data_IF_312045882435
#
_entry.id   IF_312045882435
#
_cell.length_a   1.000
_cell.length_b   1.000
_cell.length_c   1.000
_cell.angle_alpha   90.00
_cell.angle_beta   90.00
_cell.angle_gamma   90.00
#
_symmetry.space_group_name_H-M   'P 1'
#
loop_
_entity.id
_entity.type
_entity.pdbx_description
1 polymer ?
#
# COMPACT_ATOMS: atom_id res chain seq x y z
N UNK A 1 -15.45 14.60 -7.51
CA UNK A 1 -13.95 14.28 -7.20
C UNK A 1 -14.40 12.63 -6.56
N UNK A 2 -13.79 11.35 -7.45
CA UNK A 2 -14.34 10.41 -6.48
C UNK A 2 -12.98 10.19 -5.25
N UNK A 3 -13.45 9.61 -3.89
CA UNK A 3 -13.09 9.70 -2.86
C UNK A 3 -12.85 8.11 -2.22
N UNK A 4 -10.97 7.94 -2.46
CA UNK A 4 -10.43 6.52 -2.26
C UNK A 4 -10.68 5.69 -1.23
N UNK A 5 -10.79 6.53 0.05
CA UNK A 5 -11.21 6.22 1.47
C UNK A 5 -12.51 5.65 1.53
N UNK A 6 -13.53 6.14 0.59
CA UNK A 6 -15.14 5.80 0.34
C UNK A 6 -14.95 4.41 -0.44
N UNK A 7 -14.19 4.35 -1.41
CA UNK A 7 -13.57 2.82 -2.30
C UNK A 7 -13.57 1.92 -1.59
N UNK A 8 -12.34 2.07 -0.49
CA UNK A 8 -11.53 0.98 -0.08
C UNK A 8 -12.88 0.43 0.91
N UNK A 9 -13.76 1.57 1.88
CA UNK A 9 -14.63 1.00 2.32
C UNK A 9 -15.90 -0.10 1.22
N UNK A 10 -15.79 0.73 0.23
CA UNK A 10 -17.47 0.40 -0.50
C UNK A 10 -16.82 -1.40 -0.81
N UNK A 11 -15.22 -1.37 -1.45
CA UNK A 11 -15.04 -2.43 -1.74
C UNK A 11 -15.24 -3.74 -0.27
N UNK A 12 -14.40 -3.15 0.92
CA UNK A 12 -14.69 -3.96 2.30
C UNK A 12 -16.05 -4.44 1.87
N UNK A 13 -16.94 -3.62 1.79
CA UNK A 13 -18.37 -3.85 1.87
C UNK A 13 -18.51 -4.97 1.32
N UNK A 14 -18.51 -5.04 0.05
CA UNK A 14 -18.74 -6.04 -1.26
C UNK A 14 -18.11 -7.06 -0.42
N UNK A 15 -16.89 -7.11 -0.44
CA UNK A 15 -16.14 -8.62 -0.26
C UNK A 15 -16.70 -9.63 1.30
N UNK A 16 -17.98 -8.56 1.82
CA UNK A 16 -18.51 -9.43 2.83
C UNK A 16 -19.54 -10.57 2.13
N UNK A 17 -19.94 -9.48 1.39
CA UNK A 17 -21.27 -10.04 0.31
C UNK A 17 -20.80 -11.54 -0.23
N UNK A 18 -22.07 -12.42 0.26
CA UNK A 18 -21.77 -13.99 -0.01
C UNK A 18 -22.23 -14.38 -1.72
N UNK A 19 -22.35 -15.17 -2.52
CA UNK A 19 -22.49 -15.99 -3.61
C UNK A 19 -22.43 -14.92 -4.72
N UNK A 20 -23.24 -15.50 -6.01
CA UNK A 20 -22.91 -15.39 -7.43
C UNK A 20 -23.74 -13.60 -7.64
N UNK A 21 -22.99 -12.78 -8.13
CA UNK A 21 -23.91 -11.56 -8.28
C UNK A 21 -24.47 -11.68 -9.81
N UNK A 22 -25.96 -11.28 -9.93
CA UNK A 22 -26.34 -11.54 -11.35
C UNK A 22 -27.65 -10.17 -11.22
N UNK A 23 -27.50 -9.33 -12.54
CA UNK A 23 -28.17 -8.29 -12.96
C UNK A 23 -29.55 -9.12 -12.84
N UNK A 24 -30.39 -8.02 -12.06
CA UNK A 24 -31.96 -7.76 -11.92
C UNK A 24 -32.79 -6.48 -12.39
N UNK A 25 -32.34 -5.83 -13.52
CA UNK A 25 -32.64 -4.59 -14.40
C UNK A 25 -33.27 -5.04 -15.23
N UNK A 26 -33.38 -3.53 -16.56
CA UNK A 26 -34.31 -3.26 -17.48
C UNK A 26 -34.07 -4.34 -18.92
N UNK A 27 -34.57 -3.95 -19.71
CA UNK A 27 -34.11 -5.37 -20.71
C UNK A 27 -32.57 -4.53 -21.22
N UNK A 28 -32.63 -5.28 -22.61
CA UNK A 28 -30.86 -5.51 -23.14
C UNK A 28 -30.63 -4.22 -23.93
N UNK A 29 -31.91 -4.27 -24.39
CA UNK A 29 -33.06 -2.67 -25.19
C UNK A 29 -32.84 -1.39 -24.99
N UNK A 30 -32.97 -1.49 -23.29
CA UNK A 30 -32.77 -0.19 -22.12
C UNK A 30 -31.79 0.51 -22.35
N UNK A 31 -31.12 1.33 -23.13
CA UNK A 31 -30.24 2.31 -23.20
C UNK A 31 -30.48 3.83 -21.98
N UNK A 32 -30.64 3.24 -21.18
CA UNK A 32 -30.98 4.69 -20.57
C UNK A 32 -29.88 4.86 -19.86
N UNK A 33 -29.21 5.71 -19.97
CA UNK A 33 -28.17 6.40 -19.26
C UNK A 33 -28.24 6.23 -17.70
N UNK A 34 -27.04 5.97 -16.76
CA UNK A 34 -27.00 5.66 -15.79
C UNK A 34 -28.57 5.20 -14.79
N UNK A 35 -28.80 4.71 -15.70
CA UNK A 35 -30.39 3.98 -15.03
C UNK A 35 -30.03 3.00 -13.61
N UNK A 36 -31.00 3.07 -12.64
CA UNK A 36 -30.92 2.67 -11.30
C UNK A 36 -31.43 0.65 -11.09
N UNK A 37 -30.46 0.29 -11.11
CA UNK A 37 -30.96 -1.01 -11.25
C UNK A 37 -30.42 -2.10 -9.52
N UNK A 38 -31.07 -3.08 -9.85
CA UNK A 38 -30.89 -4.24 -8.52
C UNK A 38 -29.95 -5.22 -9.23
N UNK A 39 -28.61 -5.78 -8.16
CA UNK A 39 -27.76 -7.09 -8.51
C UNK A 39 -27.92 -7.89 -7.55
N UNK A 40 -28.76 -9.30 -7.98
CA UNK A 40 -28.74 -9.89 -6.84
C UNK A 40 -27.65 -10.36 -6.05
N UNK A 41 -27.21 -10.75 -4.99
CA UNK A 41 -26.14 -11.41 -4.37
C UNK A 41 -26.77 -12.90 -4.01
N UNK A 42 -26.74 -14.07 -4.13
CA UNK A 42 -27.86 -14.80 -3.65
C UNK A 42 -29.20 -14.86 -3.41
N UNK A 43 -29.78 -14.50 -2.13
CA UNK A 43 -31.13 -14.04 -1.62
C UNK A 43 -31.14 -12.78 -1.86
N UNK A 44 -30.20 -11.70 -1.72
CA UNK A 44 -29.88 -10.36 -0.98
C UNK A 44 -29.88 -9.12 -2.21
N UNK A 45 -30.89 -8.44 -2.74
CA UNK A 45 -30.87 -7.34 -3.46
C UNK A 45 -29.86 -6.02 -3.27
N UNK A 46 -28.71 -6.35 -4.06
CA UNK A 46 -28.10 -5.01 -3.92
C UNK A 46 -28.57 -3.64 -4.88
N UNK A 47 -28.70 -2.54 -4.20
CA UNK A 47 -28.74 -1.19 -4.80
C UNK A 47 -27.84 -0.80 -6.12
N UNK A 48 -27.83 -0.43 -7.29
CA UNK A 48 -26.39 0.43 -8.12
C UNK A 48 -26.89 1.16 -9.08
N UNK A 49 -26.19 1.60 -9.97
CA UNK A 49 -26.50 2.18 -11.12
C UNK A 49 -25.43 1.38 -12.63
N UNK A 50 -26.58 1.17 -12.92
CA UNK A 50 -25.88 0.25 -14.46
C UNK A 50 -24.68 1.82 -15.38
N UNK A 51 -23.58 1.19 -15.49
CA UNK A 51 -22.51 1.80 -16.06
C UNK A 51 -22.35 1.74 -17.66
N UNK A 52 -22.05 0.33 -17.79
CA UNK A 52 -22.02 -0.26 -19.65
C UNK A 52 -22.63 -1.87 -19.03
N UNK A 53 -22.75 -2.28 -20.19
CA UNK A 53 -23.05 -3.41 -21.01
C UNK A 53 -21.33 -4.33 -21.47
N UNK A 54 -21.31 -5.53 -21.32
CA UNK A 54 -20.19 -6.30 -21.93
C UNK A 54 -19.91 -6.98 -22.77
N UNK A 55 -19.55 -7.34 -23.95
CA UNK A 55 -20.42 -8.49 -24.71
C UNK A 55 -19.23 -8.70 -25.71
N UNK A 56 -19.32 -10.16 -24.65
CA UNK A 56 -17.46 -10.74 -25.65
C UNK A 56 -16.30 -10.01 -24.96
N UNK A 57 -15.32 -8.82 -25.16
CA UNK A 57 -14.51 -8.44 -25.69
C UNK A 57 -14.71 -6.87 -25.53
N UNK A 58 -15.79 -6.60 -26.25
CA UNK A 58 -16.23 -5.33 -26.12
C UNK A 58 -17.14 -4.60 -24.79
N UNK A 59 -17.13 -3.33 -24.52
CA UNK A 59 -16.93 -2.64 -23.19
C UNK A 59 -18.18 -1.47 -24.08
N UNK A 60 -19.12 -1.62 -23.60
CA UNK A 60 -20.20 -0.43 -24.44
C UNK A 60 -21.06 0.71 -22.72
N UNK A 61 -20.18 1.63 -23.36
CA UNK A 61 -20.80 2.56 -21.87
C UNK A 61 -22.21 3.01 -21.99
N UNK A 62 -22.81 2.98 -20.95
CA UNK A 62 -24.38 3.24 -20.57
C UNK A 62 -24.26 4.30 -19.91
N UNK A 63 -23.63 5.25 -19.73
CA UNK A 63 -23.66 6.94 -18.49
C UNK A 63 -24.09 7.74 -19.50
N UNK A 64 -24.30 8.88 -18.93
CA UNK A 64 -24.26 9.95 -19.43
C UNK A 64 -23.44 10.48 -19.27
N UNK A 65 -22.06 10.45 -18.42
CA UNK A 65 -20.30 11.13 -18.83
C UNK A 65 -19.54 10.51 -19.76
N UNK A 66 -20.08 9.60 -20.30
CA UNK A 66 -18.91 8.86 -21.54
C UNK A 66 -20.20 8.19 -21.99
N UNK A 67 -19.88 7.76 -23.26
CA UNK A 67 -20.17 7.18 -24.83
C UNK A 67 -19.17 6.47 -25.24
N UNK A 68 -19.38 5.48 -26.25
CA UNK A 68 -19.03 4.69 -26.57
C UNK A 68 -18.76 3.30 -26.61
N UNK A 69 -17.95 2.72 -27.25
CA UNK A 69 -17.72 1.49 -27.57
C UNK A 69 -15.63 1.12 -27.46
N UNK A 70 -15.58 0.14 -26.40
CA UNK A 70 -14.10 0.23 -26.05
C UNK A 70 -13.88 -1.80 -26.00
N UNK A 71 -12.40 -1.62 -26.11
CA UNK A 71 -11.89 -3.47 -25.52
C UNK A 71 -11.93 -3.35 -24.25
N UNK A 72 -12.59 -4.50 -23.98
CA UNK A 72 -12.53 -5.13 -22.43
C UNK A 72 -11.25 -4.92 -21.81
N UNK A 73 -11.17 -4.24 -21.06
CA UNK A 73 -9.79 -3.71 -19.86
C UNK A 73 -9.92 -3.85 -18.32
N UNK A 74 -9.08 -4.34 -17.55
CA UNK A 74 -9.57 -4.36 -16.09
C UNK A 74 -9.79 -2.79 -15.57
N UNK A 75 -8.67 -2.25 -15.82
CA UNK A 75 -8.83 -0.70 -15.88
C UNK A 75 -10.24 -0.27 -15.85
N UNK A 76 -11.46 -0.22 -16.87
CA UNK A 76 -12.36 0.33 -17.14
C UNK A 76 -13.12 -0.35 -16.28
N UNK A 77 -13.29 -1.07 -15.40
CA UNK A 77 -14.29 -1.28 -14.35
C UNK A 77 -13.38 -0.82 -12.96
N UNK A 78 -12.55 -0.29 -13.17
CA UNK A 78 -12.40 0.96 -11.99
C UNK A 78 -12.55 2.26 -11.72
N UNK A 79 -12.60 2.56 -13.57
CA UNK A 79 -12.95 3.89 -14.28
C UNK A 79 -14.63 3.80 -13.38
N UNK A 80 -15.45 2.60 -14.14
CA UNK A 80 -17.09 2.66 -14.09
C UNK A 80 -17.06 2.99 -12.50
N UNK A 81 -16.61 2.77 -11.93
CA UNK A 81 -16.87 2.69 -10.07
C UNK A 81 -16.65 4.16 -9.53
N UNK A 82 -15.36 4.92 -10.47
CA UNK A 82 -15.24 6.25 -10.11
C UNK A 82 -15.81 7.55 -10.53
N UNK A 83 -16.84 6.68 -11.51
CA UNK A 83 -17.75 7.53 -12.00
C UNK A 83 -19.32 7.92 -10.86
N UNK A 84 -19.39 7.25 -10.29
CA UNK A 84 -20.26 7.11 -9.29
C UNK A 84 -20.02 7.59 -7.86
N UNK A 85 -18.93 8.76 -7.10
CA UNK A 85 -18.59 8.70 -5.83
C UNK A 85 -18.00 7.32 -5.31
N UNK A 86 -17.13 6.94 -6.36
CA UNK A 86 -16.06 5.90 -5.69
C UNK A 86 -16.93 4.40 -5.15
N UNK A 87 -17.71 4.31 -5.80
CA UNK A 87 -18.95 2.98 -5.81
C UNK A 87 -18.22 2.16 -6.36
N UNK A 88 -18.28 0.46 -5.43
CA UNK A 88 -17.90 -0.81 -5.91
C UNK A 88 -17.94 -0.94 -7.21
N UNK A 89 -17.83 -1.06 -8.62
CA UNK A 89 -17.97 -1.61 -9.62
C UNK A 89 -17.73 -3.32 -9.74
N UNK A 90 -18.79 -3.74 -10.36
CA UNK A 90 -18.93 -5.55 -10.49
C UNK A 90 -19.34 -5.79 -11.87
N UNK A 91 -18.72 -7.08 -12.56
CA UNK A 91 -19.59 -7.40 -13.55
C UNK A 91 -20.63 -8.66 -13.11
N UNK A 92 -22.00 -8.14 -13.23
CA UNK A 92 -23.18 -8.93 -12.91
C UNK A 92 -23.53 -9.78 -14.50
N UNK A 93 -23.47 -10.90 -14.38
CA UNK A 93 -24.35 -11.74 -15.17
C UNK A 93 -25.42 -11.42 -15.32
N UNK A 94 -25.96 -11.28 -16.94
CA UNK A 94 -27.56 -11.48 -16.77
C UNK A 94 -28.33 -12.48 -17.26
N UNK A 95 -29.33 -13.21 -16.47
CA UNK A 95 -29.82 -14.55 -16.36
C UNK A 95 -30.67 -14.23 -17.81
N UNK A 96 -30.62 -14.52 -19.06
CA UNK A 96 -31.29 -14.93 -19.81
C UNK A 96 -32.82 -15.67 -19.90
N UNK A 97 -33.84 -15.49 -19.35
CA UNK A 97 -35.03 -16.21 -19.18
C UNK A 97 -35.61 -16.93 -20.46
N UNK A 98 -34.88 -15.89 -21.52
CA UNK A 98 -35.48 -16.91 -23.10
C UNK A 98 -35.12 -17.88 -23.02
N UNK A 99 -35.67 -19.00 -23.81
CA UNK A 99 -35.71 -20.01 -24.59
C UNK A 99 -34.58 -20.51 -26.01
N UNK A 100 -34.24 -19.13 -26.88
CA UNK A 100 -34.21 -19.12 -27.88
C UNK A 100 -32.95 -18.30 -27.75
N UNK A 101 -32.22 -18.17 -26.70
CA UNK A 101 -31.19 -17.27 -26.61
C UNK A 101 -29.62 -18.08 -27.03
N UNK A 102 -29.71 -17.69 -28.40
CA UNK A 102 -28.05 -17.94 -29.45
C UNK A 102 -27.31 -16.78 -28.89
N UNK A 103 -27.84 -15.93 -28.52
CA UNK A 103 -26.97 -14.67 -28.26
C UNK A 103 -25.84 -14.80 -26.73
N UNK A 104 -24.60 -14.44 -26.99
CA UNK A 104 -23.81 -14.38 -26.07
C UNK A 104 -23.93 -13.36 -24.60
N UNK A 105 -23.86 -14.80 -23.82
CA UNK A 105 -23.96 -14.32 -22.94
C UNK A 105 -23.55 -12.75 -22.55
N UNK A 106 -24.35 -11.54 -22.40
CA UNK A 106 -23.59 -10.19 -21.70
C UNK A 106 -24.05 -10.20 -20.43
N UNK A 107 -23.00 -9.11 -19.76
CA UNK A 107 -22.36 -8.85 -18.41
C UNK A 107 -22.80 -7.70 -18.37
N UNK A 108 -23.17 -7.62 -17.17
CA UNK A 108 -23.63 -5.72 -16.88
C UNK A 108 -22.64 -5.15 -16.02
N UNK A 109 -21.86 -3.72 -16.26
CA UNK A 109 -21.17 -3.50 -15.08
C UNK A 109 -22.14 -2.52 -14.65
N UNK A 110 -22.13 -2.44 -13.11
CA UNK A 110 -22.72 -1.71 -12.57
C UNK A 110 -22.15 -1.73 -11.27
N UNK A 111 -22.39 0.03 -10.70
CA UNK A 111 -21.50 0.34 -9.35
C UNK A 111 -22.43 0.19 -8.29
N UNK A 112 -22.30 -0.22 -6.99
CA UNK A 112 -22.94 -1.07 -6.31
C UNK A 112 -23.19 0.31 -4.83
N UNK A 113 -24.42 0.61 -5.06
CA UNK A 113 -24.52 1.69 -3.79
C UNK A 113 -25.08 0.98 -2.32
N UNK A 114 -23.74 0.69 -2.21
CA UNK A 114 -23.61 -0.69 -0.36
C UNK A 114 -23.26 0.78 0.23
N UNK A 115 -24.02 0.15 1.65
CA UNK A 115 -23.92 1.00 2.70
C UNK A 115 -22.87 0.57 3.64
N UNK A 116 -21.81 1.15 4.10
CA UNK A 116 -20.68 1.26 4.06
C UNK A 116 -20.31 1.15 6.17
N UNK A 117 -21.45 1.21 6.45
CA UNK A 117 -21.22 2.10 7.87
C UNK A 117 -20.79 0.85 9.08
N UNK A 118 -21.06 -0.84 8.23
CA UNK A 118 -20.34 -1.54 9.53
C UNK A 118 -19.39 -1.91 8.87
N UNK A 119 -18.12 -1.00 8.34
CA UNK A 119 -16.94 -1.25 7.69
C UNK A 119 -16.34 -0.57 8.43
N UNK A 120 -14.92 -1.22 9.28
CA UNK A 120 -14.16 -0.16 10.01
C UNK A 120 -12.86 0.33 9.12
N UNK A 121 -13.46 1.68 10.21
CA UNK A 121 -12.82 2.55 9.34
C UNK A 121 -11.39 2.90 9.09
N UNK A 122 -10.71 2.53 9.59
CA UNK A 122 -8.97 2.26 9.85
C UNK A 122 -8.56 1.35 8.58
N UNK A 123 -8.88 0.39 8.33
CA UNK A 123 -8.37 -0.13 7.16
C UNK A 123 -8.17 0.63 6.00
N UNK A 124 -9.43 0.83 5.72
CA UNK A 124 -10.34 1.79 4.47
C UNK A 124 -9.04 3.22 4.84
N UNK A 125 -8.89 3.60 5.71
CA UNK A 125 -7.78 4.74 5.68
C UNK A 125 -6.73 4.42 5.09
N UNK A 126 -5.98 3.35 5.69
CA UNK A 126 -5.05 2.73 5.45
C UNK A 126 -5.01 2.40 3.87
N UNK A 127 -6.02 1.96 3.16
CA UNK A 127 -6.05 1.43 1.58
C UNK A 127 -5.99 2.65 1.19
N UNK A 128 -6.91 3.67 1.33
CA UNK A 128 -7.31 4.88 0.83
C UNK A 128 -6.06 5.78 0.35
N UNK A 129 -5.44 6.22 1.71
CA UNK A 129 -4.22 6.91 1.67
C UNK A 129 -3.39 6.23 1.46
N UNK A 130 -2.53 5.27 0.77
CA UNK A 130 -1.40 4.39 1.00
C UNK A 130 -1.73 4.58 -1.13
N UNK A 131 -2.75 4.58 -1.73
CA UNK A 131 -2.79 4.94 -2.80
C UNK A 131 -2.20 6.72 -3.55
N UNK A 132 -2.98 7.54 -2.62
CA UNK A 132 -2.84 8.65 -3.02
C UNK A 132 -2.17 9.49 -1.82
N UNK A 133 -1.20 9.45 -1.02
CA UNK A 133 -0.69 9.95 0.45
C UNK A 133 -0.74 11.71 0.19
N UNK A 134 -0.14 11.88 -0.62
CA UNK A 134 -0.15 13.52 -0.93
C UNK A 134 -1.37 14.70 -0.95
N UNK A 135 -2.87 13.58 -1.60
CA UNK A 135 -4.07 13.97 -1.44
C UNK A 135 -4.68 13.83 -0.15
N UNK A 136 -4.07 12.83 0.90
CA UNK A 136 -4.87 12.33 2.11
C UNK A 136 -5.39 13.49 3.12
N UNK A 137 -4.88 14.61 3.14
CA UNK A 137 -6.31 15.66 3.81
C UNK A 137 -7.68 16.21 3.06
N UNK A 138 -7.27 16.50 1.76
CA UNK A 138 -8.61 16.26 1.06
C UNK A 138 -9.30 14.88 0.92
N UNK A 139 -8.75 13.66 0.80
CA UNK A 139 -9.38 12.54 0.96
C UNK A 139 -10.10 12.64 2.57
N UNK A 140 -9.67 12.60 3.42
CA UNK A 140 -10.28 12.54 4.74
C UNK A 140 -10.80 13.81 4.87
N UNK A 141 -10.87 14.73 4.34
CA UNK A 141 -12.25 15.95 4.31
C UNK A 141 -13.39 15.61 3.75
N UNK A 142 -13.20 15.13 2.70
CA UNK A 142 -14.09 14.38 1.66
C UNK A 142 -14.90 13.05 2.15
N UNK A 143 -13.95 12.49 2.89
CA UNK A 143 -14.90 11.23 3.88
C UNK A 143 -15.88 11.81 4.65
N UNK A 144 -14.94 12.79 5.59
CA UNK A 144 -15.65 13.43 6.55
C UNK A 144 -17.17 13.95 6.25
N UNK A 145 -17.10 14.98 5.13
CA UNK A 145 -18.72 15.49 4.79
C UNK A 145 -19.58 14.33 4.02
N UNK A 146 -18.57 13.54 3.47
CA UNK A 146 -19.82 12.49 2.99
C UNK A 146 -20.84 11.34 3.76
N UNK A 147 -19.80 11.26 5.14
CA UNK A 147 -20.66 10.38 5.86
C UNK A 147 -20.78 11.21 7.14
N UNK A 148 -20.87 12.56 7.32
CA UNK A 148 -21.45 12.98 8.47
C UNK A 148 -20.43 12.79 9.78
N UNK A 149 -18.97 12.77 9.45
CA UNK A 149 -17.86 12.13 10.50
C UNK A 149 -17.25 13.49 11.17
N UNK A 150 -17.21 13.18 12.54
CA UNK A 150 -16.74 14.45 13.29
C UNK A 150 -15.11 14.65 13.15
N UNK A 151 -14.70 15.39 12.23
CA UNK A 151 -13.21 15.59 12.34
C UNK A 151 -12.74 17.30 12.96
N UNK A 152 -11.72 16.78 13.43
CA UNK A 152 -10.85 17.93 13.75
C UNK A 152 -9.26 17.67 13.12
N UNK A 153 -8.90 19.14 13.38
CA UNK A 153 -7.44 19.54 12.24
C UNK A 153 -6.78 20.24 13.36
N UNK A 154 -5.25 19.46 13.86
CA UNK A 154 -4.48 19.95 14.92
C UNK A 154 -2.89 19.97 13.95
N UNK A 155 -2.72 20.84 13.55
CA UNK A 155 -1.35 20.63 12.81
C UNK A 155 -1.28 20.12 11.62
N UNK A 156 -0.22 18.53 12.35
CA UNK A 156 0.10 17.77 11.33
C UNK A 156 -0.94 16.31 11.42
N UNK A 157 -1.58 16.45 12.34
CA UNK A 157 -2.73 15.79 13.05
C UNK A 157 -4.32 15.64 11.92
N UNK A 158 -4.92 14.72 11.69
CA UNK A 158 -6.31 15.15 11.35
C UNK A 158 -7.11 13.84 12.32
N UNK A 159 -7.97 14.37 12.83
CA UNK A 159 -8.71 13.16 13.94
C UNK A 159 -10.37 12.81 13.04
N UNK A 160 -10.57 11.85 12.70
CA UNK A 160 -11.47 11.58 11.70
C UNK A 160 -12.25 10.51 12.62
N UNK A 161 -13.87 10.94 13.36
CA UNK A 161 -14.41 9.80 14.54
C UNK A 161 -13.54 8.85 15.58
N UNK A 162 -12.42 10.28 16.16
CA UNK A 162 -11.53 9.68 17.08
C UNK A 162 -9.82 8.59 16.73
N UNK A 163 -10.51 8.67 15.04
CA UNK A 163 -9.14 7.82 14.24
C UNK A 163 -8.03 9.23 14.07
N UNK A 164 -6.64 9.34 14.68
CA UNK A 164 -5.97 9.85 14.38
C UNK A 164 -5.53 9.35 13.17
N UNK A 165 -4.55 10.36 12.17
CA UNK A 165 -4.14 10.26 10.75
C UNK A 165 -3.08 11.73 10.53
N UNK A 166 -1.87 11.09 11.04
CA UNK A 166 -0.44 11.70 11.01
C UNK A 166 -0.38 11.97 9.19
N UNK A 167 0.41 12.93 9.81
CA UNK A 167 0.93 14.03 8.48
C UNK A 167 2.28 13.90 8.02
N UNK A 168 3.23 14.27 7.06
CA UNK A 168 4.40 15.18 6.82
C UNK A 168 3.78 15.86 5.39
N UNK A 169 3.68 17.22 6.12
CA UNK A 169 3.15 18.42 5.29
C UNK A 169 1.70 18.11 4.91
N UNK A 170 1.55 17.37 3.72
CA UNK A 170 0.21 17.20 3.07
C UNK A 170 0.80 15.61 2.91
N UNK A 171 1.32 14.92 2.81
CA UNK A 171 1.16 13.43 2.99
C UNK A 171 1.20 13.03 4.00
N UNK A 172 0.30 12.03 3.77
CA UNK A 172 -0.49 10.76 4.75
C UNK A 172 1.10 9.97 5.13
N UNK A 173 1.46 10.16 6.35
CA UNK A 173 2.31 9.16 7.05
C UNK A 173 1.66 8.09 7.63
N UNK A 174 1.14 8.18 8.88
CA UNK A 174 0.52 7.17 9.39
C UNK A 174 -0.95 6.93 9.62
N UNK A 175 -1.56 5.78 9.99
CA UNK A 175 -3.21 5.91 10.95
C UNK A 175 -2.74 5.36 11.55
N UNK A 176 -2.51 5.59 12.86
CA UNK A 176 -2.02 4.65 14.33
C UNK A 176 -3.37 3.83 14.82
N UNK A 177 -2.87 2.65 15.30
CA UNK A 177 -3.53 2.28 16.03
C UNK A 177 -3.31 2.38 17.67
N UNK A 178 -3.96 2.49 18.74
CA UNK A 178 -3.30 2.77 19.81
C UNK A 178 -2.26 1.67 20.10
N UNK A 179 -1.26 2.62 20.79
CA UNK A 179 -0.11 2.06 21.30
C UNK A 179 0.89 1.62 19.94
N UNK A 180 0.60 1.33 18.81
CA UNK A 180 1.27 1.43 17.80
C UNK A 180 2.40 2.41 17.19
N UNK A 181 3.96 1.78 17.68
CA UNK A 181 4.91 2.73 16.74
C UNK A 181 5.14 3.40 16.14
N UNK A 182 5.63 4.94 15.82
CA UNK A 182 5.26 5.60 15.06
C UNK A 182 6.54 5.39 13.81
N UNK A 183 6.49 5.51 12.85
CA UNK A 183 7.25 5.49 11.77
C UNK A 183 8.91 6.33 12.38
N UNK A 184 8.90 7.29 12.85
CA UNK A 184 9.63 7.87 13.68
C UNK A 184 10.39 7.18 14.84
N UNK A 185 9.64 6.64 15.47
CA UNK A 185 10.34 6.24 16.65
C UNK A 185 10.66 4.31 15.98
N UNK A 186 10.09 3.59 15.13
CA UNK A 186 10.99 2.59 14.68
C UNK A 186 12.18 3.35 14.04
N UNK A 187 12.13 4.24 13.23
CA UNK A 187 13.76 4.91 12.76
C UNK A 187 14.65 4.90 13.85
N UNK A 188 14.33 6.00 15.12
CA UNK A 188 14.85 5.98 15.67
C UNK A 188 15.71 5.21 16.06
N UNK A 189 14.50 4.15 17.06
CA UNK A 189 14.81 2.76 17.48
C UNK A 189 16.42 1.60 16.71
N UNK A 190 16.20 2.32 15.22
CA UNK A 190 17.24 1.68 14.77
C UNK A 190 18.47 2.53 14.28
N UNK A 191 18.12 3.68 14.18
CA UNK A 191 19.33 4.90 13.69
C UNK A 191 20.76 4.13 13.83
N UNK A 192 20.96 4.39 15.23
CA UNK A 192 22.84 4.01 15.71
C UNK A 192 23.09 2.80 15.48
N UNK A 193 22.18 2.31 16.11
CA UNK A 193 22.82 0.09 15.22
C UNK A 193 22.78 -0.06 14.43
N UNK A 194 22.05 0.55 13.15
CA UNK A 194 21.93 0.30 11.47
C UNK A 194 23.59 1.01 11.49
N UNK A 195 23.44 2.37 12.13
CA UNK A 195 24.90 2.99 11.17
C UNK A 195 26.36 1.86 11.82
N UNK A 196 26.24 1.76 13.08
CA UNK A 196 27.28 0.84 13.39
C UNK A 196 27.58 -0.67 12.41
N UNK A 197 26.42 -1.22 11.95
CA UNK A 197 26.48 -2.31 11.24
C UNK A 197 26.50 -1.66 9.89
N UNK A 198 26.45 -1.21 9.28
CA UNK A 198 26.90 0.13 7.83
C UNK A 198 28.49 0.14 8.07
N UNK A 199 28.93 1.07 9.05
CA UNK A 199 30.51 1.40 9.60
C UNK A 199 31.08 0.22 8.89
N UNK A 200 30.82 -1.02 9.91
CA UNK A 200 31.86 -2.18 10.05
C UNK A 200 31.84 -3.27 8.89
N UNK A 201 30.39 -3.12 8.01
CA UNK A 201 30.67 -3.58 6.75
C UNK A 201 31.43 -3.14 5.67
N UNK A 202 31.42 -1.61 5.93
CA UNK A 202 31.77 -0.83 4.71
C UNK A 202 33.36 -1.30 5.12
N UNK A 203 33.96 -1.53 6.04
CA UNK A 203 35.39 -1.72 6.67
C UNK A 203 36.07 -3.05 5.89
N UNK A 204 34.87 -3.85 5.09
CA UNK A 204 35.25 -5.16 4.63
C UNK A 204 34.80 -5.11 3.68
N UNK A 205 33.93 -4.19 2.86
CA UNK A 205 33.11 -4.26 1.71
C UNK A 205 33.29 -2.97 1.24
N UNK A 206 34.12 -2.00 0.32
CA UNK A 206 34.23 -0.72 0.16
C UNK A 206 33.46 -0.70 -0.76
N UNK A 207 33.35 -1.38 -1.86
CA UNK A 207 32.43 -1.33 -3.08
C UNK A 207 31.10 -1.05 -2.57
N UNK A 208 30.67 -1.56 -2.03
CA UNK A 208 29.10 -1.47 -1.58
C UNK A 208 28.28 -2.36 -2.66
N UNK A 209 28.72 -2.42 -3.69
CA UNK A 209 27.76 -3.46 -4.39
C UNK A 209 28.10 -5.28 -4.27
N UNK A 210 27.02 -5.38 -4.50
CA UNK A 210 26.88 -7.25 -4.31
C UNK A 210 26.69 -8.13 -5.43
N UNK A 211 26.58 -8.81 -5.82
CA UNK A 211 26.05 -9.85 -6.78
C UNK A 211 24.91 -10.55 -6.20
N UNK A 212 23.51 -10.64 -6.78
CA UNK A 212 22.50 -11.20 -5.70
C UNK A 212 22.01 -12.00 -6.72
N UNK A 213 21.88 -13.50 -6.16
CA UNK A 213 21.46 -14.20 -7.00
C UNK A 213 20.10 -14.40 -6.54
N UNK A 214 18.95 -13.82 -7.16
CA UNK A 214 17.24 -13.94 -6.71
C UNK A 214 17.12 -15.55 -6.56
N UNK A 215 17.86 -16.43 -7.53
CA UNK A 215 17.05 -17.91 -7.25
C UNK A 215 17.54 -18.47 -5.61
N UNK A 216 18.45 -18.43 -5.14
CA UNK A 216 19.35 -18.69 -3.70
C UNK A 216 18.61 -17.90 -3.03
N UNK A 217 18.63 -16.76 -3.01
CA UNK A 217 18.46 -15.86 -2.25
C UNK A 217 19.35 -15.59 -1.49
N UNK A 218 20.86 -15.21 -2.32
CA UNK A 218 22.16 -15.10 -1.55
C UNK A 218 22.96 -13.76 -2.35
N UNK A 219 23.70 -13.19 -1.57
CA UNK A 219 24.80 -12.40 -2.06
C UNK A 219 25.86 -12.62 -2.12
N UNK A 220 27.12 -12.68 -3.22
CA UNK A 220 28.17 -13.19 -2.41
C UNK A 220 28.23 -14.23 -1.27
N UNK A 221 27.46 -15.15 -1.01
CA UNK A 221 27.67 -15.83 -0.20
C UNK A 221 26.81 -15.83 1.30
N UNK A 222 26.68 -14.46 0.96
CA UNK A 222 24.99 -14.11 2.59
C UNK A 222 24.04 -13.97 2.24
N UNK A 223 23.61 -15.04 3.02
CA UNK A 223 22.17 -14.57 2.82
C UNK A 223 21.07 -13.46 3.04
N UNK A 224 20.44 -13.12 1.47
CA UNK A 224 20.29 -11.71 1.15
C UNK A 224 18.55 -11.67 1.26
N UNK A 225 18.03 -10.63 1.83
CA UNK A 225 16.61 -10.39 1.69
C UNK A 225 16.33 -8.95 1.03
N UNK A 226 15.40 -8.95 0.16
CA UNK A 226 14.89 -7.94 -1.14
C UNK A 226 14.12 -7.31 -0.19
N UNK A 227 14.16 -5.87 -0.26
CA UNK A 227 13.28 -5.06 0.29
C UNK A 227 12.16 -4.32 -0.72
N UNK A 228 13.09 -4.14 -1.46
CA UNK A 228 12.22 -3.60 -3.08
C UNK A 228 13.28 -2.99 -4.34
N UNK A 229 13.13 -2.74 -5.08
CA UNK A 229 13.96 -2.17 -6.05
C UNK A 229 14.04 -0.63 -6.17
N UNK A 230 15.22 0.14 -6.86
CA UNK A 230 15.12 1.36 -7.41
C UNK A 230 15.03 0.96 -9.12
N UNK A 231 14.05 2.12 -9.41
CA UNK A 231 14.15 2.19 -10.65
C UNK A 231 13.51 3.36 -11.03
N UNK A 232 14.64 4.48 -12.34
CA UNK A 232 14.23 5.57 -12.19
C UNK A 232 14.19 6.85 -10.78
N UNK A 233 13.17 7.69 -10.71
CA UNK A 233 13.02 8.46 -9.20
C UNK A 233 12.25 7.77 -8.14
N UNK A 234 12.45 6.20 -8.52
CA UNK A 234 10.70 6.01 -7.53
C UNK A 234 11.97 4.34 -6.80
N UNK A 235 11.10 4.13 -5.75
CA UNK A 235 11.61 2.60 -5.06
C UNK A 235 9.99 1.90 -5.10
N UNK A 236 9.93 0.73 -5.71
CA UNK A 236 9.03 -0.06 -5.63
C UNK A 236 9.24 -1.28 -4.60
N UNK A 237 8.86 -1.50 -3.42
CA UNK A 237 8.57 -2.68 -2.32
C UNK A 237 8.78 -3.96 -3.35
N UNK A 238 9.47 -4.82 -2.51
CA UNK A 238 9.68 -6.16 -3.49
C UNK A 238 7.86 -7.02 -3.36
N UNK A 239 7.31 -6.57 -2.47
CA UNK A 239 5.70 -7.41 -2.52
C UNK A 239 5.14 -6.70 -3.86
N UNK A 240 5.00 -5.58 -4.50
CA UNK A 240 4.35 -4.50 -5.28
C UNK A 240 5.26 -5.08 -6.59
N UNK A 241 6.40 -5.82 -6.52
CA UNK A 241 7.02 -5.80 -8.05
C UNK A 241 6.82 -7.06 -8.65
N UNK A 242 5.65 -7.30 -9.28
CA UNK A 242 4.88 -8.69 -10.14
C UNK A 242 6.16 -9.07 -10.65
N UNK A 243 7.68 -8.34 -11.16
CA UNK A 243 9.00 -9.18 -11.89
C UNK A 243 9.65 -10.27 -11.14
N UNK A 244 9.59 -9.83 -9.41
CA UNK A 244 10.38 -10.35 -8.41
C UNK A 244 9.61 -11.97 -8.08
N UNK A 245 10.57 -12.82 -8.24
CA UNK A 245 10.05 -13.92 -8.17
C UNK A 245 9.31 -14.45 -6.05
N UNK A 246 8.25 -14.59 -6.04
CA UNK A 246 7.39 -14.90 -4.77
C UNK A 246 8.40 -15.29 -3.67
N UNK A 247 10.00 -16.00 -3.64
CA UNK A 247 10.60 -16.48 -2.80
C UNK A 247 11.18 -14.63 -2.39
N UNK A 248 12.05 -14.35 -3.63
CA UNK A 248 12.57 -12.95 -2.89
C UNK A 248 11.57 -11.73 -2.63
N UNK A 249 10.00 -11.79 -2.54
CA UNK A 249 9.03 -10.73 -2.14
C UNK A 249 8.72 -11.07 -1.30
N UNK A 250 9.21 -12.19 -0.22
CA UNK A 250 8.34 -12.69 0.66
C UNK A 250 8.48 -11.64 2.22
N UNK A 251 10.09 -11.75 2.13
CA UNK A 251 10.72 -10.12 3.91
C UNK A 251 9.97 -9.41 3.13
N UNK A 252 10.14 -8.49 2.00
CA UNK A 252 9.05 -7.07 1.87
C UNK A 252 7.41 -7.57 2.14
N UNK A 253 6.83 -8.81 1.95
CA UNK A 253 5.63 -8.37 2.83
C UNK A 253 5.39 -9.05 4.19
N UNK A 254 6.63 -9.26 4.72
CA UNK A 254 6.46 -9.21 6.40
C UNK A 254 6.55 -7.09 6.83
N UNK A 255 7.00 -6.33 5.92
CA UNK A 255 6.65 -4.86 6.10
C UNK A 255 5.85 -4.64 5.87
N UNK A 256 4.92 -5.00 4.71
CA UNK A 256 3.65 -4.61 4.11
C UNK A 256 2.77 -4.84 5.47
N UNK A 257 2.90 -6.00 5.79
CA UNK A 257 2.01 -7.10 7.29
C UNK A 257 1.98 -5.71 8.35
N UNK A 258 3.54 -5.31 8.52
CA UNK A 258 4.02 -4.61 9.87
C UNK A 258 3.51 -3.27 9.34
N UNK A 259 3.42 -2.33 8.37
CA UNK A 259 2.98 -1.44 7.57
C UNK A 259 0.91 -1.46 7.98
N UNK A 260 0.63 -2.52 7.49
CA UNK A 260 -0.99 -2.68 8.16
C UNK A 260 -1.30 -2.55 9.48
N UNK A 261 -0.51 -3.49 9.67
CA UNK A 261 -1.09 -3.34 11.67
C UNK A 261 -0.60 -1.89 12.42
N UNK A 262 0.19 -1.39 11.73
CA UNK A 262 0.40 -0.34 12.32
C UNK A 262 -0.05 0.92 11.67
N UNK A 263 -0.55 0.94 10.64
CA UNK A 263 -1.05 1.62 9.82
C UNK A 263 -0.05 3.12 9.53
N UNK A 264 1.25 2.16 9.05
CA UNK A 264 2.45 3.08 8.80
C UNK A 264 2.18 2.94 6.80
N UNK A 265 1.83 4.36 6.37
CA UNK A 265 2.35 4.19 5.09
C UNK A 265 3.26 3.69 3.99
N UNK A 266 4.12 4.60 3.98
CA UNK A 266 5.17 4.33 3.38
C UNK A 266 5.20 2.64 3.35
N UNK A 267 5.09 1.74 4.28
CA UNK A 267 5.52 0.51 4.43
C UNK A 267 3.90 -0.34 3.32
N UNK A 268 3.19 0.37 3.38
CA UNK A 268 1.78 -0.15 2.52
C UNK A 268 1.81 0.56 1.19
N UNK A 269 2.51 1.97 1.09
CA UNK A 269 1.94 2.33 -0.44
C UNK A 269 3.09 1.58 -1.15
N UNK A 270 3.07 0.94 -2.41
CA UNK A 270 3.11 0.16 -3.74
C UNK A 270 4.79 0.78 -4.03
N UNK A 271 4.74 1.75 -4.09
CA UNK A 271 5.71 2.56 -5.26
C UNK A 271 5.52 4.23 -4.41
N UNK A 272 7.00 4.77 -4.26
CA UNK A 272 7.50 5.62 -3.31
C UNK A 272 8.65 6.39 -3.95
N UNK A 273 8.14 7.98 -3.83
CA UNK A 273 9.21 8.70 -4.63
C UNK A 273 10.51 8.47 -4.01
N UNK A 274 11.45 8.79 -4.54
CA UNK A 274 13.12 8.27 -4.44
C UNK A 274 13.78 9.38 -3.00
N UNK A 275 13.33 10.69 -3.60
CA UNK A 275 13.54 11.52 -2.55
C UNK A 275 12.47 11.53 -1.24
N UNK A 276 11.41 10.67 -1.09
CA UNK A 276 11.03 10.21 0.13
C UNK A 276 11.54 9.00 0.63
N UNK A 277 11.60 7.78 -0.24
CA UNK A 277 12.69 6.73 -0.02
C UNK A 277 13.85 7.12 0.92
N UNK A 278 14.63 7.98 0.63
CA UNK A 278 15.97 8.56 1.02
C UNK A 278 15.65 9.52 2.33
N UNK A 279 14.59 10.38 2.23
CA UNK A 279 14.28 10.99 2.97
C UNK A 279 14.13 10.01 4.41
N UNK A 280 13.21 9.19 4.36
CA UNK A 280 13.19 8.33 5.35
C UNK A 280 13.94 7.25 5.83
N UNK A 281 14.83 6.97 4.46
CA UNK A 281 15.75 5.96 5.17
C UNK A 281 15.16 4.23 5.28
N UNK A 282 14.29 3.97 4.07
CA UNK A 282 13.33 3.01 4.58
C UNK A 282 14.40 1.52 4.33
N UNK A 283 15.99 1.64 4.31
CA UNK A 283 16.68 0.70 5.00
C UNK A 283 16.72 0.60 5.99
N UNK A 284 16.82 1.55 6.76
CA UNK A 284 16.86 1.64 8.16
C UNK A 284 15.49 1.38 9.07
N UNK A 285 14.50 1.66 8.22
CA UNK A 285 12.93 1.49 8.80
C UNK A 285 13.10 -0.17 9.23
N UNK A 286 13.72 -0.96 7.92
CA UNK A 286 13.09 -2.14 7.58
C UNK A 286 14.41 -3.52 8.27
N UNK A 287 14.99 -2.65 8.81
CA UNK A 287 16.29 -3.26 9.70
C UNK A 287 15.86 -4.12 11.02
N UNK A 288 14.43 -2.75 12.15
CA UNK A 288 14.67 -3.62 12.95
C UNK A 288 13.40 -5.05 13.10
N UNK A 289 12.68 -4.39 11.91
CA UNK A 289 11.28 -5.32 11.32
C UNK A 289 11.50 -6.62 10.99
N UNK A 290 13.01 -7.00 10.35
CA UNK A 290 13.02 -8.35 9.42
C UNK A 290 14.31 -8.45 10.13
N UNK A 291 14.62 -7.68 11.10
CA UNK A 291 15.82 -8.72 12.11
C UNK A 291 16.88 -8.67 11.72
N UNK A 292 17.64 -8.22 10.33
CA UNK A 292 19.03 -8.05 9.75
C UNK A 292 19.39 -6.91 9.67
N UNK A 293 20.37 -6.41 10.15
CA UNK A 293 21.06 -5.11 10.15
C UNK A 293 22.21 -4.63 9.33
N UNK A 294 22.76 -5.50 8.34
CA UNK A 294 23.51 -4.50 7.35
C UNK A 294 22.94 -4.43 6.13
N UNK A 295 22.68 -3.57 4.94
CA UNK A 295 22.39 -3.29 3.86
C UNK A 295 23.30 -3.32 2.99
N UNK A 296 22.80 -3.74 1.52
CA UNK A 296 23.41 -3.03 0.57
C UNK A 296 22.98 -2.90 -0.96
N UNK A 297 23.32 -2.83 -1.72
CA UNK A 297 22.37 -2.70 -3.29
C UNK A 297 23.27 -3.74 -4.17
N UNK A 298 22.47 -4.06 -4.76
CA UNK A 298 22.43 -5.08 -6.00
C UNK A 298 22.07 -4.75 -7.55
N UNK A 299 22.71 -4.21 -8.22
CA UNK A 299 22.23 -4.49 -9.85
C UNK A 299 21.51 -5.49 -10.40
N UNK A 300 20.09 -5.44 -10.62
CA UNK A 300 18.96 -6.44 -11.13
C UNK A 300 19.52 -6.40 -12.79
N UNK A 301 19.41 -5.11 -13.34
CA UNK A 301 19.13 -4.81 -14.77
C UNK A 301 19.83 -3.73 -15.35
N UNK A 302 20.20 -3.07 -16.65
CA UNK A 302 20.48 -1.91 -16.49
C UNK A 302 19.67 -0.58 -15.78
N UNK A 303 19.76 -0.03 -14.97
CA UNK A 303 18.99 1.07 -14.46
C UNK A 303 18.11 0.35 -13.46
N UNK A 304 18.20 -0.58 -12.76
CA UNK A 304 17.21 -1.41 -12.07
C UNK A 304 18.56 -1.87 -10.68
N UNK A 305 18.23 -1.42 -9.71
CA UNK A 305 18.95 -1.61 -8.45
C UNK A 305 18.37 -2.35 -7.55
N UNK A 306 18.28 -3.17 -6.78
CA UNK A 306 17.77 -3.88 -5.64
C UNK A 306 18.54 -3.19 -4.43
N UNK A 307 17.25 -3.24 -3.43
CA UNK A 307 17.83 -2.74 -2.15
C UNK A 307 17.90 -4.36 -1.36
N UNK A 308 18.79 -4.12 -0.67
CA UNK A 308 19.06 -5.61 -0.04
C UNK A 308 19.06 -5.33 1.64
N UNK A 309 18.76 -6.40 2.63
CA UNK A 309 19.06 -6.81 4.10
C UNK A 309 19.96 -8.25 3.73
N UNK A 310 21.69 -7.79 4.50
CA UNK A 310 22.10 -9.09 4.13
C UNK A 310 22.22 -9.98 5.74
N UNK A 311 22.94 -10.78 6.02
CA UNK A 311 22.75 -11.51 7.21
C UNK A 311 24.16 -12.69 6.74
N UNK A 312 25.23 -12.92 7.74
CA UNK A 312 25.93 -13.81 7.79
C UNK A 312 26.73 -13.86 8.81
N UNK A 313 27.73 -14.80 9.48
CA UNK A 313 27.71 -14.72 11.18
C UNK A 313 29.22 -14.12 10.72
N UNK A 314 30.31 -13.43 9.50
CA UNK A 314 31.27 -12.41 9.78
C UNK A 314 30.39 -10.86 9.47
N UNK A 315 29.21 -10.83 9.90
CA UNK A 315 28.83 -9.61 9.87
C UNK A 315 28.18 -9.29 11.25
N UNK A 316 28.50 -10.36 12.21
CA UNK A 316 28.45 -9.67 13.68
C UNK A 316 28.69 -8.47 13.95
N UNK A 317 28.38 -7.96 14.66
CA UNK A 317 29.36 -6.50 15.40
C UNK A 317 30.24 -6.99 16.35
N UNK A 318 31.65 -6.96 16.02
CA UNK A 318 32.78 -7.14 17.27
C UNK A 318 32.01 -6.38 19.14
N UNK A 319 32.75 -6.32 19.88
CA UNK A 319 32.37 -5.97 21.54
C UNK A 319 32.79 -4.62 20.58
N UNK A 320 31.92 -3.69 21.51
CA UNK A 320 31.89 -2.63 21.26
C UNK A 320 33.29 -1.88 22.07
N UNK A 321 33.70 -0.86 21.15
CA UNK A 321 34.81 -0.05 21.98
C UNK A 321 34.32 1.36 21.70
N UNK A 322 34.78 2.48 22.46
CA UNK A 322 34.92 3.58 22.66
C UNK A 322 34.47 4.79 21.56
N UNK A 323 35.97 3.87 20.77
CA UNK A 323 36.52 5.39 19.44
C UNK A 323 34.58 4.67 18.77
N UNK A 324 34.33 3.61 18.79
CA UNK A 324 33.24 3.10 17.44
C UNK A 324 32.16 3.74 18.44
N UNK A 325 31.69 3.89 19.62
CA UNK A 325 30.44 4.10 20.31
C UNK A 325 30.66 5.96 19.58
N UNK A 326 31.45 6.41 19.81
CA UNK A 326 31.44 7.99 19.65
C UNK A 326 31.47 8.52 18.29
N UNK A 327 31.94 7.84 17.17
CA UNK A 327 31.55 7.87 15.70
C UNK A 327 30.22 7.74 15.43
N UNK A 328 29.35 6.49 16.18
CA UNK A 328 28.48 6.15 15.73
C UNK A 328 26.90 7.47 16.01
N UNK A 329 27.38 8.14 17.69
CA UNK A 329 26.49 8.40 17.76
C UNK A 329 27.02 10.11 17.12
N UNK A 330 27.88 10.36 16.84
CA UNK A 330 28.26 11.75 16.01
C UNK A 330 27.60 11.82 14.87
N UNK A 331 27.05 10.38 14.14
CA UNK A 331 26.22 10.33 13.13
C UNK A 331 24.65 12.06 13.30
N UNK A 332 24.36 12.82 12.51
CA UNK A 332 23.48 13.64 12.27
C UNK A 332 22.22 12.47 12.22
N UNK A 333 21.32 12.88 12.85
CA UNK A 333 20.10 12.22 12.67
C UNK A 333 19.12 13.01 12.23
N UNK A 334 18.07 12.71 11.07
CA UNK A 334 16.79 13.38 10.12
C UNK A 334 16.22 13.52 11.58
N UNK A 335 15.54 15.34 10.79
CA UNK A 335 14.70 16.19 12.07
C UNK A 335 13.51 15.41 12.42
N UNK A 336 12.80 14.15 11.80
CA UNK A 336 11.94 13.71 12.46
C UNK A 336 12.45 12.61 13.27
N UNK A 337 13.46 12.32 13.58
CA UNK A 337 14.37 11.57 14.34
C UNK A 337 14.15 11.91 16.25
N UNK A 338 14.11 10.79 16.58
CA UNK A 338 14.38 11.25 18.37
C UNK A 338 15.79 10.57 19.32
N UNK A 339 16.50 11.76 19.05
CA UNK A 339 18.06 11.38 19.32
C UNK A 339 17.86 10.62 20.42
N UNK A 340 17.26 11.12 21.71
CA UNK A 340 17.30 10.43 23.31
C UNK A 340 16.73 8.86 22.99
N UNK A 341 15.84 8.82 22.26
CA UNK A 341 15.22 7.41 22.07
C UNK A 341 16.18 6.61 21.16
N UNK A 342 16.87 7.52 20.44
CA UNK A 342 17.84 6.73 19.63
C UNK A 342 19.54 6.42 20.31
N UNK A 343 19.63 7.19 21.33
CA UNK A 343 21.02 6.90 21.99
C UNK A 343 19.96 5.89 23.08
N UNK A 344 18.89 5.93 22.92
CA UNK A 344 18.39 4.13 24.66
C UNK A 344 18.46 3.58 24.05
N UNK A 345 18.02 3.02 22.81
CA UNK A 345 17.75 1.84 21.90
C UNK A 345 19.27 1.27 21.80
N UNK A 346 20.01 2.32 21.53
CA UNK A 346 21.31 1.83 20.79
C UNK A 346 22.18 1.68 22.24
N UNK A 347 22.11 2.13 23.21
CA UNK A 347 23.14 1.52 24.17
C UNK A 347 22.16 0.53 25.08
N UNK A 348 20.87 0.02 24.93
CA UNK A 348 20.45 -1.38 25.46
C UNK A 348 20.83 -2.15 24.50
N UNK A 349 20.76 -2.22 23.09
CA UNK A 349 20.92 -3.09 22.28
C UNK A 349 22.92 -3.93 22.20
N UNK A 350 23.58 -2.55 22.80
CA UNK A 350 24.96 -3.36 22.74
C UNK A 350 25.00 -3.40 24.44
N UNK A 351 24.37 -3.58 25.45
CA UNK A 351 24.71 -3.84 26.54
C UNK A 351 25.38 -2.80 27.07
N UNK A 352 25.81 -1.91 26.73
CA UNK A 352 26.20 -0.73 27.95
C UNK A 352 25.00 -0.20 28.47
N UNK A 353 25.33 -0.62 29.84
CA UNK A 353 24.32 -0.47 31.01
C UNK A 353 25.73 0.65 31.99
#
# INVERSE_FOLDING_TARGET
MSNLIARAQGLAALRQIRGPLEFTGPSATDDTPDAPVSVLAGRTALRGTRVAEVQGDTWRWLTASRGGTEPLRQELLDQAGLLFDAAPAVLAPRLHRSKDAKDSASRMVVALHLDASGVPLRPALIEGLATQPERGREEVRGIALLRDLPLVEAGNTLTLAQQPIYFDGDTALQVPAPGSPTLAQVYSDAAYLSAEHQFFFHSQHPAQQVRLDLASGTAEGMRARVLGIFHGDSFTWGWADDQLPAAAQAPSRTLLAFGQQHGIIPLVRPRIPLTQATRWDLAVIAKPILGAWTHAVAGLAPGVTALLLLEAPHLHLPPLSTEVQREVIAQPLPDFADEQRALRAYTTARGAA
#
